data_IF_697191180367
#
_entry.id   IF_697191180367
#
_cell.length_a   1.000
_cell.length_b   1.000
_cell.length_c   1.000
_cell.angle_alpha   90.00
_cell.angle_beta   90.00
_cell.angle_gamma   90.00
#
_symmetry.space_group_name_H-M   'P 1'
#
loop_
_entity.id
_entity.type
_entity.pdbx_description
1 polymer ?
#
# COMPACT_ATOMS: atom_id res chain seq x y z
N UNK A 1 9.11 -35.92 23.43
CA UNK A 1 8.28 -36.94 22.93
C UNK A 1 8.77 -37.97 22.51
N UNK A 2 8.66 -39.55 22.73
CA UNK A 2 9.61 -40.59 21.78
C UNK A 2 10.74 -40.55 21.20
N UNK A 3 11.78 -40.55 21.55
CA UNK A 3 12.99 -40.88 20.60
C UNK A 3 12.44 -42.57 19.43
N UNK A 4 13.01 -42.24 18.20
CA UNK A 4 11.95 -43.44 17.55
C UNK A 4 12.27 -44.67 18.13
N UNK A 5 11.77 -45.57 18.57
CA UNK A 5 12.38 -47.18 19.15
C UNK A 5 13.13 -47.39 18.05
N UNK A 6 14.35 -47.42 18.12
CA UNK A 6 15.41 -48.21 17.05
C UNK A 6 14.91 -49.80 16.78
N UNK A 7 14.90 -49.83 15.57
CA UNK A 7 14.11 -50.96 15.22
C UNK A 7 15.83 -51.71 15.28
N UNK A 8 15.42 -53.44 15.61
CA UNK A 8 16.45 -54.32 15.60
C UNK A 8 17.15 -54.61 14.53
N UNK A 9 17.94 -54.11 14.50
CA UNK A 9 18.76 -53.75 13.50
C UNK A 9 19.88 -55.32 13.30
N UNK A 10 19.44 -55.86 12.47
CA UNK A 10 20.36 -57.35 12.61
C UNK A 10 21.64 -56.87 11.74
N UNK A 11 22.47 -57.67 12.58
CA UNK A 11 23.78 -57.03 12.13
C UNK A 11 24.24 -58.21 11.17
N UNK A 12 25.67 -57.82 9.81
CA UNK A 12 25.49 -58.05 9.44
C UNK A 12 26.04 -59.72 9.00
N UNK A 13 25.41 -60.74 8.34
CA UNK A 13 25.36 -62.06 8.42
C UNK A 13 26.19 -62.18 7.13
N UNK A 14 26.74 -61.56 6.15
CA UNK A 14 27.01 -61.72 5.42
C UNK A 14 29.06 -63.01 5.63
N UNK A 15 29.21 -62.25 6.87
CA UNK A 15 30.81 -63.18 7.47
C UNK A 15 30.76 -63.72 8.03
N UNK A 16 29.40 -64.63 8.92
CA UNK A 16 28.91 -66.06 8.88
C UNK A 16 29.44 -66.41 8.36
N UNK A 17 30.21 -67.64 8.73
CA UNK A 17 31.15 -69.06 8.67
C UNK A 17 29.95 -70.54 8.71
N UNK A 18 29.49 -71.50 7.78
CA UNK A 18 28.81 -72.37 8.12
C UNK A 18 29.64 -73.44 9.26
N UNK A 19 28.90 -73.58 10.78
CA UNK A 19 29.80 -74.36 11.51
C UNK A 19 30.03 -75.52 11.25
N UNK A 20 30.98 -76.34 11.41
CA UNK A 20 31.60 -77.58 11.05
C UNK A 20 30.64 -78.52 11.97
N UNK A 21 29.61 -79.31 11.31
CA UNK A 21 28.25 -80.05 11.94
C UNK A 21 29.13 -81.21 11.70
N UNK A 22 30.32 -81.58 11.24
CA UNK A 22 31.15 -82.94 11.42
C UNK A 22 31.97 -82.91 13.04
N UNK A 23 32.37 -81.85 13.89
CA UNK A 23 33.05 -81.85 14.98
C UNK A 23 32.15 -82.22 16.06
N UNK A 24 33.09 -82.82 17.12
CA UNK A 24 32.12 -83.53 18.54
C UNK A 24 31.39 -82.59 18.81
N UNK A 25 31.02 -81.30 18.70
CA UNK A 25 30.42 -80.29 19.72
C UNK A 25 28.63 -80.61 18.94
N UNK A 26 29.02 -81.36 17.60
CA UNK A 26 26.89 -81.37 17.48
C UNK A 26 26.81 -83.00 17.47
N UNK A 27 27.96 -83.75 17.98
CA UNK A 27 27.67 -85.45 18.22
C UNK A 27 25.80 -85.28 18.66
N UNK A 28 25.62 -84.48 19.96
CA UNK A 28 24.29 -85.19 20.12
C UNK A 28 23.39 -84.89 19.32
N UNK A 29 23.38 -83.71 18.71
CA UNK A 29 22.05 -83.50 17.90
C UNK A 29 22.11 -84.42 16.53
N UNK A 30 23.64 -85.10 16.23
CA UNK A 30 23.88 -85.94 15.13
C UNK A 30 23.07 -87.17 15.64
N UNK A 31 23.39 -87.61 16.93
CA UNK A 31 22.71 -88.98 17.47
C UNK A 31 21.36 -88.82 17.58
N UNK A 32 20.73 -87.54 17.62
CA UNK A 32 18.88 -87.89 17.76
C UNK A 32 18.71 -87.92 16.54
N UNK A 33 19.20 -87.20 15.10
CA UNK A 33 18.96 -87.31 13.66
C UNK A 33 18.80 -88.88 13.47
N UNK A 34 20.00 -89.66 13.90
CA UNK A 34 19.67 -91.28 13.13
C UNK A 34 19.05 -92.08 14.40
N UNK A 35 18.70 -91.92 15.43
CA UNK A 35 18.07 -91.96 16.21
C UNK A 35 16.37 -92.12 15.59
N UNK A 36 16.18 -90.94 14.73
CA UNK A 36 14.30 -91.10 13.94
C UNK A 36 14.95 -91.46 12.73
N UNK A 37 15.91 -92.39 12.53
CA UNK A 37 15.92 -93.25 11.17
C UNK A 37 16.54 -92.72 9.95
N UNK A 38 17.33 -91.53 10.51
CA UNK A 38 18.43 -91.18 9.24
C UNK A 38 20.03 -91.55 9.22
N UNK A 39 20.91 -91.51 8.07
CA UNK A 39 21.93 -91.56 8.46
C UNK A 39 23.06 -90.82 8.89
N UNK A 40 24.02 -91.11 9.67
CA UNK A 40 24.77 -89.90 10.16
C UNK A 40 25.08 -88.71 9.23
N UNK A 41 25.34 -89.23 7.42
CA UNK A 41 25.76 -88.00 6.54
C UNK A 41 24.45 -87.14 6.54
N UNK A 42 23.31 -88.29 6.05
CA UNK A 42 22.06 -87.16 6.01
C UNK A 42 22.00 -86.31 7.29
N UNK A 43 22.13 -86.81 8.68
CA UNK A 43 21.80 -85.95 9.76
C UNK A 43 22.81 -84.74 9.33
N UNK A 44 24.02 -84.79 9.01
CA UNK A 44 25.03 -83.70 8.82
C UNK A 44 24.54 -83.07 7.35
N UNK A 45 24.17 -83.04 6.35
CA UNK A 45 23.31 -82.61 5.70
C UNK A 45 22.14 -81.71 5.99
N UNK A 46 21.42 -82.11 6.71
CA UNK A 46 19.96 -81.85 7.24
C UNK A 46 20.35 -80.31 7.83
N UNK A 47 21.27 -80.78 8.85
CA UNK A 47 21.90 -79.61 9.75
C UNK A 47 22.58 -78.70 9.19
N UNK A 48 23.64 -78.96 8.27
CA UNK A 48 23.75 -77.96 6.70
C UNK A 48 22.64 -76.77 6.08
N UNK A 49 22.19 -77.90 5.25
CA UNK A 49 20.88 -77.08 5.07
C UNK A 49 19.97 -76.54 5.59
N UNK A 50 19.78 -76.55 6.90
CA UNK A 50 18.92 -76.07 8.19
C UNK A 50 19.78 -74.68 8.32
N UNK A 51 20.91 -74.36 8.60
CA UNK A 51 22.02 -73.19 8.68
C UNK A 51 21.85 -72.65 7.54
N UNK A 52 21.91 -73.06 6.42
CA UNK A 52 22.31 -72.34 4.93
C UNK A 52 20.68 -71.44 4.21
N UNK A 53 19.41 -72.31 4.96
CA UNK A 53 18.74 -71.36 4.58
C UNK A 53 18.35 -70.82 5.67
N UNK A 54 18.47 -70.50 6.95
CA UNK A 54 18.78 -69.66 8.20
C UNK A 54 19.44 -68.19 8.03
N UNK A 55 20.59 -68.83 7.39
CA UNK A 55 21.66 -67.55 7.10
C UNK A 55 21.15 -66.82 5.89
N UNK A 56 20.72 -67.99 4.75
CA UNK A 56 20.37 -67.22 3.28
C UNK A 56 19.02 -66.04 3.71
N UNK A 57 18.19 -66.54 4.88
CA UNK A 57 17.02 -65.80 5.43
C UNK A 57 17.82 -63.92 5.77
N UNK A 58 18.36 -64.42 7.07
CA UNK A 58 19.26 -63.61 7.64
C UNK A 58 20.09 -62.68 6.76
N UNK A 59 20.59 -62.66 5.74
CA UNK A 59 21.16 -62.32 4.57
C UNK A 59 20.24 -61.42 3.42
N UNK A 60 19.12 -62.09 3.19
CA UNK A 60 17.93 -61.29 2.63
C UNK A 60 17.40 -60.41 3.48
N UNK A 61 16.93 -60.21 4.49
CA UNK A 61 16.47 -59.37 5.32
C UNK A 61 17.62 -58.16 5.71
N UNK A 62 18.68 -58.31 5.88
CA UNK A 62 19.82 -57.48 5.84
C UNK A 62 19.93 -56.72 4.83
N UNK A 63 20.11 -57.15 3.64
CA UNK A 63 19.97 -56.19 2.47
C UNK A 63 19.24 -55.72 2.04
N UNK A 64 17.68 -56.48 2.64
CA UNK A 64 16.41 -55.48 2.33
C UNK A 64 16.39 -54.28 3.45
N UNK A 65 16.85 -54.73 4.61
CA UNK A 65 17.00 -53.27 5.69
C UNK A 65 18.34 -52.36 4.98
N UNK A 66 18.96 -52.24 4.27
CA UNK A 66 20.56 -51.75 3.77
C UNK A 66 20.02 -50.70 2.38
N UNK A 67 18.83 -51.86 1.72
CA UNK A 67 18.41 -51.24 0.38
C UNK A 67 17.22 -50.04 1.07
N UNK A 68 16.71 -50.26 1.76
CA UNK A 68 15.49 -49.04 2.67
C UNK A 68 16.42 -47.86 3.08
N UNK A 69 17.49 -48.05 3.46
CA UNK A 69 18.34 -47.53 4.39
C UNK A 69 19.17 -46.35 3.20
N UNK A 70 18.97 -46.34 2.43
CA UNK A 70 19.83 -46.41 1.38
C UNK A 70 18.79 -45.38 0.65
N UNK A 71 17.62 -46.10 0.55
CA UNK A 71 16.23 -45.65 -0.30
C UNK A 71 16.11 -44.24 0.50
N UNK A 72 16.08 -44.19 1.98
CA UNK A 72 15.20 -43.08 2.76
C UNK A 72 16.63 -42.00 2.68
N UNK A 73 17.59 -42.61 2.76
CA UNK A 73 19.14 -41.62 2.98
C UNK A 73 18.76 -40.79 1.32
N UNK A 74 18.62 -41.14 -0.10
CA UNK A 74 18.72 -40.34 -0.89
C UNK A 74 17.40 -39.31 -1.08
N UNK A 75 16.14 -40.19 -0.47
CA UNK A 75 14.42 -39.24 -0.86
C UNK A 75 14.94 -38.19 0.28
N UNK A 76 15.50 -37.86 1.69
CA UNK A 76 15.92 -37.08 2.18
C UNK A 76 16.89 -35.89 1.58
N UNK A 77 18.06 -36.79 0.84
CA UNK A 77 18.72 -35.59 0.23
C UNK A 77 18.05 -35.01 -1.24
N UNK A 78 17.21 -35.48 -1.03
CA UNK A 78 16.29 -35.10 -2.67
C UNK A 78 15.85 -34.22 -1.99
N UNK A 79 14.65 -34.17 -0.79
CA UNK A 79 14.27 -33.51 -0.41
C UNK A 79 14.78 -32.22 0.14
N UNK A 80 16.04 -32.16 0.66
CA UNK A 80 16.92 -31.21 1.32
C UNK A 80 16.90 -30.14 -0.19
N UNK A 81 17.66 -30.79 -1.49
CA UNK A 81 17.88 -30.13 -2.30
C UNK A 81 16.75 -29.69 -3.19
N UNK A 82 15.49 -30.01 -2.94
CA UNK A 82 14.30 -29.29 -3.56
C UNK A 82 13.26 -28.09 -2.43
N UNK A 83 13.52 -28.51 -1.32
CA UNK A 83 13.84 -27.42 -0.38
C UNK A 83 14.69 -26.17 -0.44
N UNK A 84 16.25 -26.28 -1.07
CA UNK A 84 16.95 -25.54 -1.21
C UNK A 84 16.44 -24.49 -2.47
N UNK A 85 16.23 -25.42 -3.59
CA UNK A 85 15.67 -24.70 -5.20
C UNK A 85 14.43 -23.90 -4.29
N UNK A 86 13.29 -24.35 -3.94
CA UNK A 86 12.42 -23.77 -3.33
C UNK A 86 12.73 -22.48 -3.31
N UNK A 87 13.65 -22.46 -1.68
CA UNK A 87 13.94 -21.04 -0.67
C UNK A 87 14.29 -20.71 -1.84
N UNK A 88 15.73 -20.58 -2.92
CA UNK A 88 15.93 -19.87 -3.89
C UNK A 88 15.25 -19.34 -4.74
N UNK A 89 14.43 -20.28 -5.20
CA UNK A 89 13.57 -19.26 -6.19
C UNK A 89 12.58 -18.04 -5.17
N UNK A 90 11.82 -18.45 -3.86
CA UNK A 90 11.11 -17.74 -3.38
C UNK A 90 12.03 -16.58 -3.31
N UNK A 91 13.12 -16.65 -3.03
CA UNK A 91 14.11 -15.26 -2.71
C UNK A 91 14.51 -14.57 -4.20
N UNK A 92 14.27 -15.04 -5.17
CA UNK A 92 14.62 -14.46 -6.41
C UNK A 92 13.54 -13.76 -6.95
N UNK A 93 12.42 -14.50 -6.49
CA UNK A 93 10.70 -13.46 -6.52
C UNK A 93 10.47 -12.51 -6.08
N UNK A 94 10.97 -12.66 -4.40
CA UNK A 94 10.76 -11.57 -3.58
C UNK A 94 11.82 -10.40 -4.05
N UNK A 95 13.30 -10.72 -4.02
CA UNK A 95 14.21 -9.66 -4.96
C UNK A 95 13.54 -9.21 -6.31
N UNK A 96 13.20 -9.69 -7.15
CA UNK A 96 12.35 -9.32 -8.67
C UNK A 96 11.02 -8.12 -8.24
N UNK A 97 10.30 -8.26 -6.93
CA UNK A 97 9.24 -7.71 -6.68
C UNK A 97 9.99 -6.90 -5.85
N UNK A 98 10.87 -6.40 -5.18
CA UNK A 98 11.35 -5.64 -4.36
C UNK A 98 11.92 -4.82 -5.26
N UNK A 99 12.55 -5.04 -6.48
CA UNK A 99 13.03 -4.48 -7.66
C UNK A 99 12.61 -3.45 -8.82
N UNK A 100 11.22 -4.54 -8.81
CA UNK A 100 9.75 -3.67 -9.43
C UNK A 100 9.11 -2.49 -8.59
N UNK A 101 9.31 -2.58 -7.48
CA UNK A 101 8.53 -1.93 -6.39
C UNK A 101 9.57 -0.71 -6.78
N UNK A 102 10.87 -0.46 -6.32
CA UNK A 102 11.81 0.29 -6.31
C UNK A 102 11.90 1.12 -8.06
N UNK A 103 11.51 0.41 -8.90
CA UNK A 103 12.01 1.15 -10.55
C UNK A 103 10.11 1.51 -10.43
N UNK A 104 9.18 1.11 -9.91
CA UNK A 104 7.79 1.97 -9.91
C UNK A 104 7.91 3.26 -9.22
N UNK A 105 8.73 3.09 -7.81
CA UNK A 105 8.84 3.89 -7.48
C UNK A 105 9.93 5.29 -7.85
N UNK A 106 10.86 5.02 -8.82
CA UNK A 106 11.86 6.26 -9.75
C UNK A 106 10.52 6.93 -10.17
N UNK A 107 10.91 8.55 -9.89
CA UNK A 107 10.10 9.84 -10.74
C UNK A 107 10.30 9.22 -12.46
N UNK A 108 9.55 9.45 -13.14
CA UNK A 108 9.13 9.25 -14.24
C UNK A 108 9.53 10.57 -14.75
N UNK A 109 10.60 10.66 -15.60
CA UNK A 109 11.28 12.04 -16.19
C UNK A 109 10.34 12.52 -17.05
N UNK A 110 10.27 13.73 -17.51
CA UNK A 110 9.49 13.58 -18.52
C UNK A 110 11.03 13.93 -19.65
N UNK A 111 10.35 13.58 -20.83
CA UNK A 111 10.63 13.55 -22.15
C UNK A 111 11.59 15.53 -22.03
N UNK A 112 12.87 15.89 -22.33
CA UNK A 112 12.90 17.21 -22.80
C UNK A 112 12.61 16.81 -24.23
N UNK A 113 12.36 18.03 -24.58
CA UNK A 113 11.59 18.37 -25.93
C UNK A 113 13.22 19.68 -26.36
N UNK A 114 14.14 19.05 -26.98
CA UNK A 114 14.93 20.27 -27.12
C UNK A 114 15.07 21.54 -27.97
N UNK A 115 13.83 21.85 -29.09
CA UNK A 115 13.28 23.04 -29.39
C UNK A 115 12.66 23.34 -28.37
N UNK A 116 12.15 23.41 -27.40
CA UNK A 116 11.01 24.22 -26.89
C UNK A 116 12.08 24.87 -25.68
N UNK A 117 12.09 26.57 -25.86
CA UNK A 117 12.10 27.53 -24.83
C UNK A 117 11.27 27.01 -23.75
N UNK A 118 11.71 27.31 -22.61
CA UNK A 118 10.81 27.78 -21.76
C UNK A 118 10.16 28.96 -21.86
N UNK A 119 9.21 28.27 -20.79
CA UNK A 119 7.37 29.88 -21.47
C UNK A 119 8.25 31.14 -20.91
N UNK A 120 7.61 32.01 -21.62
CA UNK A 120 8.25 33.35 -21.55
C UNK A 120 7.61 33.70 -20.11
N UNK A 121 6.41 32.90 -19.29
CA UNK A 121 5.90 33.68 -17.72
C UNK A 121 5.78 31.72 -17.26
N UNK A 122 6.68 31.19 -16.57
CA UNK A 122 6.69 30.59 -15.64
C UNK A 122 5.63 30.82 -14.62
N UNK A 123 4.49 29.96 -14.59
CA UNK A 123 3.48 30.35 -13.94
C UNK A 123 3.54 29.99 -12.04
N UNK A 124 3.16 30.81 -11.04
CA UNK A 124 3.18 30.39 -9.91
C UNK A 124 2.14 29.56 -9.90
N UNK A 125 2.40 28.30 -9.19
CA UNK A 125 1.19 27.93 -9.49
C UNK A 125 0.68 27.74 -7.76
N UNK A 126 -0.55 27.85 -8.10
CA UNK A 126 -1.30 27.37 -6.57
C UNK A 126 -0.77 26.40 -5.81
N UNK A 127 -0.80 26.45 -4.37
CA UNK A 127 -0.28 25.09 -3.72
C UNK A 127 -1.25 23.90 -4.32
N UNK A 128 -0.03 22.79 -4.41
CA UNK A 128 -0.40 21.27 -4.76
C UNK A 128 -1.54 20.97 -4.14
N UNK A 129 -1.62 21.29 -2.59
CA UNK A 129 -3.23 20.91 -2.24
C UNK A 129 -4.39 21.27 -2.61
N UNK A 130 -4.19 22.79 -3.21
CA UNK A 130 -5.31 23.60 -3.85
C UNK A 130 -5.86 22.80 -5.13
N UNK A 131 -4.39 22.83 -5.63
CA UNK A 131 -4.53 22.11 -6.98
C UNK A 131 -5.15 20.55 -7.18
N UNK A 132 -4.65 19.65 -5.94
CA UNK A 132 -5.46 17.83 -5.98
C UNK A 132 -7.04 18.32 -5.22
N UNK A 133 -6.89 19.34 -4.88
CA UNK A 133 -8.60 19.43 -4.43
C UNK A 133 -9.44 19.54 -5.33
N UNK A 134 -8.98 20.49 -5.99
CA UNK A 134 -10.00 21.20 -7.75
C UNK A 134 -9.91 20.39 -8.45
N UNK A 135 -8.57 19.27 -8.52
CA UNK A 135 -8.76 18.06 -9.04
C UNK A 135 -9.51 17.07 -8.94
N UNK A 136 -10.26 16.94 -7.89
CA UNK A 136 -11.41 16.09 -7.49
C UNK A 136 -12.37 16.45 -7.23
N UNK A 137 -12.67 17.69 -7.57
CA UNK A 137 -13.78 18.80 -7.68
C UNK A 137 -14.41 18.97 -6.16
N UNK A 138 -13.71 19.18 -5.33
CA UNK A 138 -13.70 19.67 -3.64
C UNK A 138 -13.77 21.43 -3.90
N UNK A 139 -14.87 21.81 -2.96
CA UNK A 139 -14.63 23.24 -2.51
C UNK A 139 -12.83 23.35 -1.84
N UNK A 140 -12.00 24.66 -2.85
CA UNK A 140 -11.28 25.56 -2.35
C UNK A 140 -11.82 26.58 -2.19
N UNK A 141 -11.20 27.50 -0.76
CA UNK A 141 -11.12 28.89 -0.28
C UNK A 141 -11.28 29.55 -1.73
N UNK A 142 -11.14 31.09 -1.74
CA UNK A 142 -10.55 31.82 -2.81
C UNK A 142 -8.92 32.64 -2.44
N UNK A 143 -9.07 32.03 -1.17
CA UNK A 143 -7.48 32.85 -0.43
C UNK A 143 -6.26 32.31 -0.89
N UNK A 144 -6.52 30.85 -1.51
CA UNK A 144 -5.32 30.02 -1.89
C UNK A 144 -4.82 30.69 -3.34
N UNK A 145 -5.60 31.58 -3.57
CA UNK A 145 -5.68 32.44 -5.17
C UNK A 145 -4.95 33.27 -4.77
N UNK A 146 -5.05 33.95 -3.83
CA UNK A 146 -4.61 35.76 -3.57
C UNK A 146 -3.00 35.63 -4.09
N UNK A 147 -2.64 36.67 -4.05
CA UNK A 147 -1.11 36.75 -4.30
C UNK A 147 0.06 36.31 -3.32
N UNK A 148 -1.03 36.64 -1.93
CA UNK A 148 -0.21 36.90 -0.76
C UNK A 148 0.16 35.21 0.19
N UNK A 149 -0.95 34.16 -0.36
CA UNK A 149 -0.94 32.52 -0.29
C UNK A 149 -0.33 32.33 -0.99
N UNK A 150 -0.48 32.36 -2.50
CA UNK A 150 0.18 32.09 -3.74
C UNK A 150 2.03 32.27 -3.07
N UNK A 151 2.52 33.52 -2.76
CA UNK A 151 3.67 33.46 -2.58
C UNK A 151 4.63 32.90 -1.19
N UNK A 152 3.47 32.88 -0.21
CA UNK A 152 3.72 31.74 0.70
C UNK A 152 3.76 30.21 0.23
N UNK A 153 2.92 29.69 -0.33
CA UNK A 153 2.66 28.19 -0.82
C UNK A 153 4.09 28.10 -1.96
N UNK A 154 4.33 29.07 -2.60
CA UNK A 154 5.78 28.90 -3.35
C UNK A 154 6.97 28.96 -2.49
N UNK A 155 7.23 29.79 -1.66
CA UNK A 155 8.21 29.33 -0.49
C UNK A 155 8.47 28.31 0.44
N UNK A 156 7.19 27.63 0.53
CA UNK A 156 7.40 26.27 1.22
C UNK A 156 7.10 25.30 0.31
N UNK A 157 7.02 24.82 -0.92
CA UNK A 157 7.38 24.27 -2.08
C UNK A 157 8.91 24.25 -2.16
N UNK A 158 9.33 25.46 -2.06
CA UNK A 158 11.41 26.01 -2.00
C UNK A 158 11.95 24.78 -0.70
N UNK A 159 11.12 24.83 0.52
CA UNK A 159 11.52 24.48 1.36
C UNK A 159 11.49 23.20 1.77
N UNK A 160 10.28 22.54 1.26
CA UNK A 160 9.86 21.35 1.32
C UNK A 160 10.83 20.16 1.01
N UNK A 161 12.15 20.77 0.12
CA UNK A 161 13.29 20.34 -0.15
C UNK A 161 14.30 19.94 0.75
N UNK A 162 13.92 20.88 1.47
CA UNK A 162 15.20 20.89 2.85
C UNK A 162 14.41 20.02 4.22
N UNK A 163 14.53 18.83 4.38
CA UNK A 163 14.55 17.93 5.27
C UNK A 163 14.92 18.68 6.52
N UNK A 164 13.90 19.75 6.79
CA UNK A 164 13.96 20.13 8.19
C UNK A 164 12.78 20.00 9.30
N UNK A 165 13.27 19.17 10.31
CA UNK A 165 12.44 18.51 11.09
C UNK A 165 11.99 19.61 12.61
N UNK A 166 10.75 19.86 12.80
CA UNK A 166 10.67 20.87 13.68
C UNK A 166 10.22 19.39 15.14
N UNK A 167 10.71 20.32 16.16
CA UNK A 167 10.74 19.51 17.71
C UNK A 167 9.31 20.22 18.14
N UNK A 168 8.20 19.20 18.36
CA UNK A 168 6.95 19.54 18.50
C UNK A 168 6.03 19.02 19.52
N UNK A 169 5.88 19.68 20.97
CA UNK A 169 5.70 18.74 22.06
C UNK A 169 3.91 18.98 21.97
N UNK A 170 3.54 17.49 22.13
CA UNK A 170 2.30 16.86 22.66
C UNK A 170 1.71 16.41 23.57
N UNK A 171 0.25 15.86 23.64
CA UNK A 171 0.11 15.23 25.06
C UNK A 171 0.99 14.51 25.14
N UNK A 172 1.42 13.40 24.43
CA UNK A 172 2.39 12.87 25.24
C UNK A 172 3.56 12.41 25.18
N UNK A 173 3.93 13.50 25.16
CA UNK A 173 5.68 13.83 24.85
C UNK A 173 6.25 14.99 23.45
N UNK A 174 7.52 14.97 23.49
CA UNK A 174 8.11 15.55 22.51
C UNK A 174 8.31 14.69 21.27
N UNK A 175 7.74 14.73 20.09
CA UNK A 175 7.35 14.14 18.82
C UNK A 175 8.33 15.46 17.82
N UNK A 176 8.89 14.87 16.77
CA UNK A 176 9.53 15.36 15.64
C UNK A 176 8.53 14.98 14.77
N UNK A 177 8.34 16.62 13.87
CA UNK A 177 7.44 16.58 12.92
C UNK A 177 8.26 17.36 11.77
N UNK A 178 7.93 16.80 10.68
CA UNK A 178 8.39 17.86 9.31
C UNK A 178 7.90 19.37 9.69
N UNK A 179 8.65 20.30 9.31
CA UNK A 179 8.23 21.91 9.70
C UNK A 179 7.71 22.56 8.40
N UNK A 180 6.66 21.01 7.54
CA UNK A 180 5.43 21.45 6.44
C UNK A 180 4.66 21.42 6.77
N UNK A 181 4.49 20.56 8.45
CA UNK A 181 3.53 19.39 9.25
C UNK A 181 2.88 20.69 9.76
N UNK A 182 3.23 21.84 10.40
CA UNK A 182 2.91 22.85 11.47
C UNK A 182 2.11 24.22 10.65
N UNK A 183 3.20 24.13 9.67
CA UNK A 183 2.18 26.14 9.37
C UNK A 183 0.99 25.32 8.05
N UNK A 184 -0.27 24.99 8.97
CA UNK A 184 -1.50 25.25 8.18
C UNK A 184 -2.01 27.13 7.92
N UNK A 185 -1.71 27.03 5.98
CA UNK A 185 -2.04 28.52 5.77
C UNK A 185 -2.99 29.00 6.67
N UNK A 186 -3.36 29.63 6.99
CA UNK A 186 -4.82 30.26 7.89
C UNK A 186 -5.36 30.86 6.58
N UNK A 187 -6.00 30.26 6.01
CA UNK A 187 -6.66 30.62 5.04
C UNK A 187 -8.49 31.15 5.29
N UNK A 188 -8.54 32.30 4.60
CA UNK A 188 -9.93 32.55 5.07
C UNK A 188 -10.85 32.43 4.32
N UNK A 189 -12.15 31.85 4.93
CA UNK A 189 -13.26 31.62 4.44
C UNK A 189 -13.30 32.56 2.82
N UNK A 190 -14.45 32.91 1.91
CA UNK A 190 -14.73 33.35 0.73
C UNK A 190 -15.47 34.79 1.44
N UNK A 191 -16.38 34.39 2.66
CA UNK A 191 -17.14 35.63 3.31
C UNK A 191 -15.94 36.02 4.03
N UNK A 192 -15.53 35.92 4.27
CA UNK A 192 -14.23 37.03 5.14
C UNK A 192 -13.31 37.38 3.95
N UNK A 193 -13.26 37.33 2.55
CA UNK A 193 -12.31 37.83 2.07
C UNK A 193 -12.66 39.25 1.27
N UNK A 194 -11.68 40.10 1.39
CA UNK A 194 -12.25 41.67 1.07
C UNK A 194 -12.97 41.41 -0.26
N UNK A 195 -13.77 42.58 -0.50
CA UNK A 195 -13.99 42.07 -1.89
C UNK A 195 -13.30 42.98 -3.28
N UNK A 196 -12.18 43.74 -2.51
CA UNK A 196 -11.54 43.93 -3.69
C UNK A 196 -10.17 42.87 -3.82
N UNK A 197 -10.00 42.31 -2.88
CA UNK A 197 -9.10 40.91 -2.91
C UNK A 197 -10.25 40.17 -3.94
N UNK A 198 -11.25 39.58 -3.66
CA UNK A 198 -11.72 38.55 -4.24
C UNK A 198 -11.72 38.99 -6.31
N UNK A 199 -11.84 40.47 -6.41
CA UNK A 199 -11.64 41.22 -7.30
C UNK A 199 -10.62 40.77 -8.53
N UNK A 200 -9.32 40.71 -7.85
CA UNK A 200 -7.78 40.20 -8.48
C UNK A 200 -7.98 38.80 -8.22
N UNK A 201 -8.87 38.07 -7.42
CA UNK A 201 -7.97 36.65 -7.21
C UNK A 201 -8.93 35.85 -8.12
N UNK A 202 -10.37 35.57 -8.22
CA UNK A 202 -11.58 35.37 -9.05
C UNK A 202 -10.93 34.68 -10.37
N UNK A 203 -10.26 35.29 -11.22
CA UNK A 203 -9.25 35.49 -12.74
C UNK A 203 -8.23 33.87 -12.53
N UNK A 204 -7.47 34.22 -11.53
CA UNK A 204 -6.87 32.97 -11.39
C UNK A 204 -7.45 31.80 -10.85
N UNK A 205 -8.78 31.73 -9.88
CA UNK A 205 -9.18 30.51 -9.95
C UNK A 205 -9.94 30.00 -11.41
N UNK A 206 -10.11 30.92 -11.91
CA UNK A 206 -10.86 30.61 -13.61
C UNK A 206 -9.55 29.90 -14.15
N UNK A 207 -8.41 30.39 -14.27
CA UNK A 207 -6.76 29.91 -14.76
C UNK A 207 -6.93 28.86 -15.01
N UNK A 208 -7.15 28.53 -13.14
CA UNK A 208 -6.40 27.37 -12.72
C UNK A 208 -7.62 25.96 -12.62
N UNK A 209 -8.68 26.60 -13.11
CA UNK A 209 -9.57 25.37 -13.03
C UNK A 209 -9.46 25.03 -14.92
N UNK A 210 -9.28 26.25 -15.81
CA UNK A 210 -8.65 25.77 -17.17
C UNK A 210 -7.83 25.27 -17.63
N UNK A 211 -6.40 25.04 -16.59
CA UNK A 211 -5.75 24.32 -16.76
C UNK A 211 -5.79 22.57 -16.10
N UNK A 212 -6.70 22.74 -15.18
CA UNK A 212 -7.26 20.95 -14.83
C UNK A 212 -7.56 20.59 -16.04
N UNK A 213 -7.25 19.23 -16.65
CA UNK A 213 -8.01 18.32 -17.64
C UNK A 213 -9.52 17.97 -17.27
N UNK A 214 -9.75 18.05 -15.95
CA UNK A 214 -10.62 17.13 -15.33
C UNK A 214 -12.09 17.97 -15.57
N UNK A 215 -11.70 19.53 -15.65
CA UNK A 215 -12.90 20.12 -15.57
C UNK A 215 -14.17 20.57 -16.93
N UNK A 216 -14.92 19.99 -17.21
CA UNK A 216 -15.45 20.46 -18.09
C UNK A 216 -15.89 22.19 -18.41
N UNK A 217 -15.24 22.66 -19.40
CA UNK A 217 -15.59 23.86 -20.12
C UNK A 217 -16.93 24.29 -19.26
N UNK A 218 -18.01 24.00 -19.92
CA UNK A 218 -19.26 24.39 -19.14
C UNK A 218 -19.37 24.94 -17.68
N UNK A 219 -18.52 24.00 -17.07
CA UNK A 219 -18.65 24.44 -15.72
C UNK A 219 -17.58 25.68 -15.79
N UNK A 220 -17.14 25.94 -16.08
CA UNK A 220 -15.51 27.09 -16.03
C UNK A 220 -16.36 28.47 -16.56
N UNK A 221 -17.28 28.15 -17.94
CA UNK A 221 -17.81 29.26 -17.79
C UNK A 221 -18.85 29.70 -16.89
N UNK A 222 -19.61 28.90 -16.05
CA UNK A 222 -20.47 28.75 -15.05
C UNK A 222 -19.43 30.00 -14.12
N UNK A 223 -18.66 29.26 -13.65
CA UNK A 223 -17.93 29.92 -12.76
C UNK A 223 -17.37 31.40 -13.02
N UNK A 224 -17.02 31.99 -14.66
CA UNK A 224 -16.77 32.63 -15.08
C UNK A 224 -17.82 34.09 -14.74
N UNK A 225 -19.24 33.42 -15.38
CA UNK A 225 -20.08 34.19 -15.21
C UNK A 225 -20.77 34.52 -14.30
N UNK A 226 -20.79 33.50 -12.88
CA UNK A 226 -20.90 33.68 -11.89
C UNK A 226 -20.11 34.92 -10.94
N UNK A 227 -18.82 35.06 -10.95
CA UNK A 227 -17.74 35.92 -10.70
C UNK A 227 -18.32 37.51 -11.21
N UNK A 228 -18.49 37.28 -12.65
CA UNK A 228 -19.20 38.26 -13.17
C UNK A 228 -20.12 38.82 -12.84
N UNK A 229 -21.34 37.85 -12.59
CA UNK A 229 -22.50 38.86 -11.98
C UNK A 229 -22.21 39.23 -10.12
N UNK A 230 -21.62 39.22 -9.27
CA UNK A 230 -21.10 39.61 -8.75
C UNK A 230 -20.13 40.45 -9.08
N UNK A 231 -19.26 41.15 -9.46
CA UNK A 231 -18.07 41.92 -9.59
C UNK A 231 -19.33 43.55 -10.40
N UNK A 232 -20.00 42.74 -10.84
CA UNK A 232 -20.87 44.10 -11.54
C UNK A 232 -22.56 44.01 -10.84
N UNK A 233 -22.45 43.37 -9.95
CA UNK A 233 -23.70 43.48 -9.05
C UNK A 233 -23.90 45.63 -9.03
N UNK A 234 -24.87 45.74 -8.84
CA UNK A 234 -25.26 47.03 -8.07
C UNK A 234 -24.50 47.40 -6.96
N UNK A 235 -24.47 47.00 -6.23
CA UNK A 235 -24.69 46.77 -4.39
C UNK A 235 -22.50 46.84 -3.88
N UNK A 236 -22.27 46.26 -5.45
CA UNK A 236 -20.44 46.74 -5.32
C UNK A 236 -20.07 47.62 -4.57
N UNK A 237 -20.60 48.67 -4.67
CA UNK A 237 -19.49 49.83 -4.05
C UNK A 237 -19.76 49.65 -2.66
N UNK A 238 -21.09 49.78 -2.20
CA UNK A 238 -21.49 49.61 -0.95
C UNK A 238 -20.52 48.87 0.25
N UNK A 239 -19.61 49.24 1.14
CA UNK A 239 -18.98 48.27 1.96
C UNK A 239 -19.69 47.11 2.40
N UNK A 240 -21.30 47.29 3.07
CA UNK A 240 -22.12 46.38 3.68
C UNK A 240 -22.49 45.74 2.90
N UNK A 241 -22.66 45.92 1.54
CA UNK A 241 -23.45 45.19 0.94
C UNK A 241 -22.35 44.14 -0.12
N UNK A 242 -20.86 44.80 0.22
CA UNK A 242 -20.02 43.82 -0.34
C UNK A 242 -19.83 42.91 0.44
N UNK A 243 -19.76 42.82 1.71
CA UNK A 243 -19.85 41.59 2.83
C UNK A 243 -20.97 40.78 2.53
N UNK A 244 -22.45 41.39 2.21
CA UNK A 244 -23.23 40.23 2.09
C UNK A 244 -23.30 39.29 0.46
N UNK A 245 -21.81 40.63 -0.02
CA UNK A 245 -22.04 39.41 -1.80
C UNK A 245 -20.78 38.76 -1.77
N UNK A 246 -19.75 38.68 -0.80
CA UNK A 246 -19.10 38.09 -0.35
C UNK A 246 -19.67 36.75 0.38
N UNK A 247 -20.86 36.79 1.44
CA UNK A 247 -21.20 35.65 2.27
C UNK A 247 -21.98 34.74 1.26
N UNK A 248 -22.29 35.51 0.16
CA UNK A 248 -23.29 34.91 -0.99
C UNK A 248 -22.49 34.05 -1.76
N UNK A 249 -21.19 34.74 -2.06
CA UNK A 249 -20.40 33.83 -2.63
C UNK A 249 -19.58 32.43 -2.06
N UNK A 250 -19.41 32.81 -0.61
CA UNK A 250 -19.28 31.50 -0.04
C UNK A 250 -21.05 31.03 0.22
N UNK A 251 -21.86 31.34 0.43
CA UNK A 251 -23.17 30.44 0.51
C UNK A 251 -22.81 29.10 -0.92
N UNK A 252 -23.03 29.75 -1.98
CA UNK A 252 -23.58 28.98 -3.37
C UNK A 252 -22.29 28.45 -3.55
N UNK A 253 -20.86 28.75 -3.43
CA UNK A 253 -20.45 28.61 -3.97
C UNK A 253 -19.81 26.65 -3.07
N UNK A 254 -19.68 26.63 -1.37
CA UNK A 254 -19.91 25.46 -0.80
C UNK A 254 -21.27 25.10 -1.02
N UNK A 255 -22.67 25.05 -1.41
CA UNK A 255 -23.38 24.17 -1.69
C UNK A 255 -23.46 23.90 -3.14
N UNK A 256 -23.20 24.30 -3.85
CA UNK A 256 -22.86 23.90 -5.25
C UNK A 256 -21.91 22.61 -5.44
N UNK A 257 -20.55 23.14 -5.18
CA UNK A 257 -19.13 21.98 -4.75
C UNK A 257 -20.03 20.70 -3.96
N UNK A 258 -21.24 21.08 -3.25
CA UNK A 258 -21.50 19.77 -2.05
C UNK A 258 -22.41 18.82 -3.24
N UNK A 259 -22.87 19.46 -3.97
CA UNK A 259 -24.15 18.79 -4.58
C UNK A 259 -23.81 18.18 -6.41
N UNK A 260 -21.97 18.92 -6.33
CA UNK A 260 -21.80 18.50 -8.00
C UNK A 260 -21.46 16.99 -7.95
N UNK A 261 -20.40 16.66 -7.10
CA UNK A 261 -20.47 15.23 -7.26
C UNK A 261 -22.00 14.10 -6.88
N UNK A 262 -22.37 14.07 -7.67
CA UNK A 262 -24.04 12.80 -8.16
C UNK A 262 -23.75 11.84 -6.80
N UNK A 263 -24.45 11.73 -5.80
CA UNK A 263 -24.95 10.05 -4.87
C UNK A 263 -25.78 9.31 -5.89
N UNK A 264 -26.75 10.40 -6.67
CA UNK A 264 -28.07 9.38 -6.91
C UNK A 264 -28.27 9.66 -8.57
N UNK A 265 -28.54 8.82 -9.09
CA UNK A 265 -28.65 8.95 -10.84
C UNK A 265 -29.53 9.95 -11.01
N UNK A 266 -30.21 10.52 -10.16
CA UNK A 266 -31.35 11.71 -10.20
C UNK A 266 -30.86 13.29 -9.73
N UNK A 267 -29.59 12.87 -9.18
CA UNK A 267 -29.02 14.68 -8.48
C UNK A 267 -29.06 15.14 -9.55
N UNK A 268 -29.39 16.34 -8.87
CA UNK A 268 -28.80 17.60 -9.86
C UNK A 268 -28.65 18.96 -9.36
N UNK A 269 -27.49 19.49 -10.16
CA UNK A 269 -26.52 20.83 -9.55
C UNK A 269 -27.06 22.28 -10.36
N UNK A 270 -27.72 22.77 -9.47
CA UNK A 270 -27.91 24.35 -9.98
C UNK A 270 -27.16 24.68 -10.82
N UNK A 271 -27.51 25.39 -12.02
CA UNK A 271 -26.38 26.54 -12.79
C UNK A 271 -25.95 27.70 -11.34
N UNK A 272 -24.50 27.52 -11.38
CA UNK A 272 -23.95 28.55 -10.75
C UNK A 272 -24.01 30.47 -11.13
N UNK A 273 -24.37 29.85 -12.14
CA UNK A 273 -24.45 31.64 -13.09
C UNK A 273 -25.15 32.38 -12.90
N UNK A 274 -26.21 31.82 -12.39
CA UNK A 274 -27.77 32.26 -12.47
C UNK A 274 -27.49 32.84 -11.11
N UNK A 275 -27.78 34.23 -10.74
CA UNK A 275 -28.04 34.70 -9.47
C UNK A 275 -29.23 34.92 -9.04
N UNK A 276 -28.89 34.69 -7.34
CA UNK A 276 -30.55 34.47 -6.96
C UNK A 276 -30.74 35.14 -6.22
N UNK A 277 -31.35 36.68 -6.55
CA UNK A 277 -31.81 37.74 -5.61
C UNK A 277 -32.45 37.22 -4.03
N UNK A 278 -33.17 36.29 -4.34
CA UNK A 278 -33.77 35.67 -3.21
C UNK A 278 -32.75 35.19 -1.89
N UNK A 279 -31.94 34.84 -2.54
CA UNK A 279 -30.61 34.49 -1.72
C UNK A 279 -30.24 35.62 -1.10
N UNK A 280 -29.40 36.22 -1.57
CA UNK A 280 -28.84 37.14 -1.65
C UNK A 280 -29.00 38.28 -0.76
N UNK A 281 -30.56 38.49 -1.08
CA UNK A 281 -31.31 39.54 0.48
C UNK A 281 -31.26 38.96 2.03
N UNK A 282 -31.09 37.64 1.90
CA UNK A 282 -30.63 36.69 2.82
C UNK A 282 -29.75 36.62 3.64
N UNK A 283 -28.54 37.07 2.70
CA UNK A 283 -27.09 37.13 2.98
C UNK A 283 -27.56 38.70 3.25
N UNK A 284 -27.64 40.06 2.80
CA UNK A 284 -27.96 41.06 3.61
C UNK A 284 -28.67 40.85 4.60
N UNK A 285 -29.29 40.34 5.05
CA UNK A 285 -30.90 40.52 6.66
C UNK A 285 -29.47 39.70 7.61
N UNK A 286 -28.80 38.84 6.98
CA UNK A 286 -27.57 38.10 8.35
C UNK A 286 -26.61 38.94 8.52
N UNK A 287 -26.02 40.00 7.57
CA UNK A 287 -24.84 40.87 7.81
C UNK A 287 -25.38 42.03 8.79
N UNK A 288 -26.41 42.43 8.35
CA UNK A 288 -27.05 43.93 8.87
C UNK A 288 -27.32 42.90 10.67
N UNK A 289 -27.81 42.13 10.61
CA UNK A 289 -28.76 41.57 11.59
C UNK A 289 -27.00 41.12 12.89
N UNK A 290 -25.92 40.78 11.89
CA UNK A 290 -25.08 40.70 12.82
C UNK A 290 -23.97 41.70 13.13
N UNK A 291 -24.52 42.97 12.42
CA UNK A 291 -23.53 44.45 12.87
C UNK A 291 -24.33 44.74 13.80
N UNK A 292 -26.07 44.62 14.02
CA UNK A 292 -26.84 44.85 14.73
C UNK A 292 -26.88 44.39 16.43
N UNK A 293 -26.06 43.05 16.40
CA UNK A 293 -25.94 42.72 17.50
C UNK A 293 -24.39 43.09 18.12
N UNK A 294 -23.49 43.08 17.13
CA UNK A 294 -22.07 43.60 17.75
C UNK A 294 -22.17 45.08 18.40
N UNK A 295 -23.06 45.59 17.69
CA UNK A 295 -23.39 47.61 18.29
C UNK A 295 -24.21 47.11 18.94
N UNK A 296 -24.92 46.49 19.74
CA UNK A 296 -25.70 46.02 21.17
C UNK A 296 -24.87 45.83 21.97
N UNK A 297 -23.66 44.85 21.64
CA UNK A 297 -22.91 44.24 22.35
C UNK A 297 -21.76 45.11 23.02
N UNK A 298 -21.46 45.83 22.44
CA UNK A 298 -20.28 47.27 22.57
C UNK A 298 -20.34 48.07 23.31
#
# INVERSE_FOLDING_TARGET
MEGPAIPNRIEDPTKEVCPDFASVAFAAIRLLLVQAGKTQEEAERTLREGWEADHANRVNVWQAQVQADLAQAEAEQQRLRDAEHAQREEEQRAAEEERKAMDKKKPKLARIAEDMAPPDVLRDHVSEYARDKLAKFAFVELDYFTADVKREASTHTKSAFDDTFTIVQSDSGINLAPASAYKAQKVRADANLPFAEFVLTWPSLVAELESIPAWPKAYVDQYSFFFLSIVTHRDNQDPVAQQALMLYVDEVRHEWHNRLLAKSPDDVVFNISIFSESLYRRCVQKVEGKRHKEAVDS
#
